data_IF_898219370160
#
_entry.id   IF_898219370160
#
_cell.length_a   1.000
_cell.length_b   1.000
_cell.length_c   1.000
_cell.angle_alpha   90.00
_cell.angle_beta   90.00
_cell.angle_gamma   90.00
#
_symmetry.space_group_name_H-M   'P 1'
#
loop_
_entity.id
_entity.type
_entity.pdbx_description
1 polymer ?
#
# COMPACT_ATOMS: atom_id res chain seq x y z
N UNK A 1 -19.07 11.51 32.48
CA UNK A 1 -19.28 10.37 30.97
C UNK A 1 -17.53 11.20 30.82
N UNK A 2 -17.46 9.78 30.73
CA UNK A 2 -15.66 9.48 30.41
C UNK A 2 -15.76 9.04 28.84
N UNK A 3 -16.63 9.71 28.09
CA UNK A 3 -16.50 9.22 26.37
C UNK A 3 -15.03 8.77 26.47
N UNK A 4 -14.87 7.83 25.00
CA UNK A 4 -13.33 7.63 24.74
C UNK A 4 -12.84 8.91 23.74
N UNK A 5 -13.88 9.34 23.10
CA UNK A 5 -13.44 10.24 21.68
C UNK A 5 -14.20 11.54 22.40
N UNK A 6 -13.43 12.71 22.89
CA UNK A 6 -13.58 14.01 23.03
C UNK A 6 -13.96 14.62 21.17
N UNK A 7 -14.76 15.79 21.58
CA UNK A 7 -14.57 16.45 19.99
C UNK A 7 -13.98 18.33 20.76
N UNK A 8 -12.74 18.52 19.96
CA UNK A 8 -12.18 19.71 20.29
C UNK A 8 -12.24 20.48 18.82
N UNK A 9 -12.93 21.67 18.75
CA UNK A 9 -13.28 22.71 17.52
C UNK A 9 -13.28 21.90 16.54
N UNK A 10 -14.32 20.84 16.82
CA UNK A 10 -14.65 20.09 15.53
C UNK A 10 -14.17 19.13 14.81
N UNK A 11 -13.20 18.47 16.09
CA UNK A 11 -12.33 17.64 15.22
C UNK A 11 -12.11 16.65 16.83
N UNK A 12 -12.13 15.37 16.12
CA UNK A 12 -12.39 14.19 17.17
C UNK A 12 -10.83 13.82 17.67
N UNK A 13 -10.65 13.61 19.21
CA UNK A 13 -9.93 13.67 19.86
C UNK A 13 -9.55 12.32 20.51
N UNK A 14 -9.00 11.63 20.84
CA UNK A 14 -8.57 10.44 21.64
C UNK A 14 -8.69 11.39 22.98
N UNK A 15 -9.50 10.62 24.25
CA UNK A 15 -8.89 11.06 25.53
C UNK A 15 -7.83 10.54 26.43
N UNK A 16 -7.43 11.32 26.35
CA UNK A 16 -5.39 10.96 26.98
C UNK A 16 -5.42 10.05 27.88
N UNK A 17 -6.64 9.96 29.01
CA UNK A 17 -6.84 8.97 30.04
C UNK A 17 -6.95 6.99 29.25
N UNK A 18 -7.28 7.36 27.87
CA UNK A 18 -6.59 6.07 27.45
C UNK A 18 -5.49 5.74 26.64
N UNK A 19 -4.72 6.52 26.41
CA UNK A 19 -3.59 6.44 25.67
C UNK A 19 -2.81 5.35 25.97
N UNK A 20 -2.96 4.88 26.72
CA UNK A 20 -2.10 3.71 27.52
C UNK A 20 -3.00 2.46 27.06
N UNK A 21 -4.35 2.41 27.26
CA UNK A 21 -4.76 1.00 26.52
C UNK A 21 -5.08 1.16 24.83
N UNK A 22 -4.62 2.83 24.48
CA UNK A 22 -4.38 2.31 23.54
C UNK A 22 -2.99 1.94 22.72
N UNK A 23 -1.64 1.94 23.36
CA UNK A 23 -0.28 1.43 23.52
C UNK A 23 -0.36 0.25 23.60
N UNK A 24 -1.04 -0.16 24.74
CA UNK A 24 -1.36 -1.64 24.86
C UNK A 24 -1.94 -2.73 23.59
N UNK A 25 -2.89 -1.57 23.30
CA UNK A 25 -3.88 -2.34 22.45
C UNK A 25 -2.78 -2.40 20.85
N UNK A 26 -1.91 -1.43 20.62
CA UNK A 26 -1.24 -1.99 19.24
C UNK A 26 0.24 -2.67 19.92
N UNK A 27 0.50 -2.71 21.09
CA UNK A 27 1.29 -3.35 21.58
C UNK A 27 1.04 -5.53 21.44
N UNK A 28 -0.29 -5.73 21.77
CA UNK A 28 -0.42 -6.76 21.57
C UNK A 28 -0.75 -6.76 19.93
N UNK A 29 -1.94 -6.19 19.12
CA UNK A 29 -1.50 -6.43 17.76
C UNK A 29 -0.24 -6.88 17.09
N UNK A 30 0.74 -5.99 17.34
CA UNK A 30 1.87 -6.11 16.64
C UNK A 30 2.46 -7.75 17.41
N UNK A 31 2.25 -7.93 18.95
CA UNK A 31 2.62 -9.32 19.04
C UNK A 31 1.89 -10.55 18.48
N UNK A 32 1.14 -10.41 18.62
CA UNK A 32 -0.47 -11.40 17.57
C UNK A 32 0.37 -11.52 16.13
N UNK A 33 1.13 -10.42 15.45
CA UNK A 33 1.60 -10.44 14.03
C UNK A 33 2.43 -11.10 13.94
N UNK A 34 3.29 -10.71 14.48
CA UNK A 34 4.24 -11.64 14.57
C UNK A 34 4.32 -13.12 14.97
N UNK A 35 3.37 -13.40 15.81
CA UNK A 35 3.44 -14.74 16.01
C UNK A 35 2.82 -15.43 14.78
N UNK A 36 1.67 -14.91 13.97
CA UNK A 36 1.07 -15.28 12.84
C UNK A 36 2.16 -15.51 11.82
N UNK A 37 3.07 -14.00 11.48
CA UNK A 37 3.84 -14.36 10.37
C UNK A 37 4.86 -15.57 10.48
N UNK A 38 5.56 -15.13 12.07
CA UNK A 38 6.39 -16.72 12.51
C UNK A 38 5.93 -17.90 12.42
N UNK A 39 4.94 -18.08 12.27
CA UNK A 39 3.94 -19.31 12.16
C UNK A 39 4.16 -20.11 10.43
N UNK A 40 3.82 -19.14 9.44
CA UNK A 40 4.31 -19.21 7.94
C UNK A 40 5.45 -18.81 7.38
N UNK A 41 5.93 -18.13 8.05
CA UNK A 41 7.60 -17.27 7.56
C UNK A 41 8.08 -16.71 8.61
N UNK A 42 8.98 -17.93 9.28
CA UNK A 42 9.91 -17.61 10.42
C UNK A 42 11.01 -16.81 10.54
N UNK A 43 11.62 -16.47 9.30
CA UNK A 43 12.29 -15.33 8.77
C UNK A 43 11.52 -13.91 7.95
N UNK A 44 10.30 -13.65 7.85
CA UNK A 44 9.67 -12.92 7.36
C UNK A 44 9.91 -11.35 8.66
N UNK A 45 9.57 -10.39 7.74
CA UNK A 45 9.68 -9.65 8.40
C UNK A 45 8.27 -8.31 8.43
N UNK A 46 7.48 -7.82 9.37
CA UNK A 46 6.75 -6.77 9.42
C UNK A 46 6.95 -5.69 8.53
N UNK A 47 6.62 -4.95 7.77
CA UNK A 47 7.23 -3.53 7.47
C UNK A 47 6.40 -2.29 7.26
N UNK A 48 5.07 -3.01 7.73
CA UNK A 48 3.85 -1.75 7.77
C UNK A 48 2.65 -2.51 9.24
N UNK A 49 2.02 -2.34 10.14
CA UNK A 49 1.03 -2.70 10.35
C UNK A 49 -0.23 -1.90 11.18
N UNK A 50 -1.00 -1.96 11.11
CA UNK A 50 -2.25 -1.46 12.03
C UNK A 50 -2.79 -2.77 12.92
N UNK A 51 -3.92 -2.60 13.22
CA UNK A 51 -4.63 -3.43 14.84
C UNK A 51 -5.35 -4.63 13.55
N UNK A 52 -5.31 -5.21 12.80
CA UNK A 52 -5.89 -6.30 12.35
C UNK A 52 -5.14 -7.10 11.04
N UNK A 53 -4.35 -5.92 10.41
CA UNK A 53 -3.47 -6.25 9.25
C UNK A 53 -1.89 -6.03 9.27
N UNK A 54 -1.23 -6.20 8.74
CA UNK A 54 -0.06 -6.08 8.77
C UNK A 54 0.38 -5.78 6.90
N UNK A 55 1.73 -5.27 6.80
CA UNK A 55 2.64 -6.10 5.23
C UNK A 55 3.68 -6.46 5.74
N UNK A 56 4.44 -7.86 5.13
CA UNK A 56 5.26 -8.50 5.38
C UNK A 56 5.99 -8.73 3.64
N UNK A 57 7.46 -8.88 4.12
CA UNK A 57 7.96 -9.72 3.28
C UNK A 57 8.69 -10.85 3.87
N UNK A 58 8.49 -11.63 2.88
CA UNK A 58 9.26 -13.22 3.14
C UNK A 58 10.42 -13.76 2.25
N UNK A 59 11.14 -14.47 2.77
CA UNK A 59 11.97 -14.98 1.46
C UNK A 59 11.24 -16.50 1.01
N UNK A 60 10.29 -17.03 1.69
CA UNK A 60 9.25 -18.00 0.71
C UNK A 60 8.33 -17.62 0.60
N UNK A 61 7.41 -18.71 -0.18
CA UNK A 61 6.10 -18.65 -0.39
C UNK A 61 5.36 -18.75 0.62
N UNK A 62 4.28 -18.21 0.91
CA UNK A 62 3.17 -18.22 1.98
C UNK A 62 2.04 -18.75 1.18
N UNK A 63 2.00 -20.02 1.79
CA UNK A 63 -0.01 -20.82 1.17
C UNK A 63 -0.60 -20.65 2.85
N UNK A 64 -0.73 -19.58 2.90
CA UNK A 64 -1.93 -19.46 3.85
C UNK A 64 -3.56 -18.64 3.95
N UNK A 65 -4.14 -19.30 4.10
CA UNK A 65 -5.45 -18.17 3.52
C UNK A 65 -5.78 -16.84 3.55
N UNK A 66 -5.54 -16.18 5.03
CA UNK A 66 -5.16 -15.09 5.14
C UNK A 66 -3.96 -14.20 4.65
N UNK A 67 -2.58 -14.76 3.67
CA UNK A 67 -2.09 -13.91 3.41
C UNK A 67 -1.94 -13.75 1.43
N UNK A 68 -1.96 -13.00 1.63
CA UNK A 68 -2.44 -12.43 -0.15
C UNK A 68 -1.26 -11.84 -0.26
N UNK A 69 -0.46 -12.41 -1.54
CA UNK A 69 0.56 -12.02 -2.58
C UNK A 69 0.25 -10.57 -3.23
N UNK A 70 1.26 -9.69 -2.64
CA UNK A 70 0.94 -7.97 -3.16
C UNK A 70 2.52 -7.88 -3.92
N UNK A 71 2.24 -6.12 -4.15
CA UNK A 71 3.40 -5.56 -4.44
C UNK A 71 3.84 -6.24 -6.00
N UNK A 72 5.05 -6.62 -6.45
CA UNK A 72 5.29 -6.76 -7.96
C UNK A 72 4.62 -8.14 -8.43
N UNK A 73 4.48 -9.18 -7.44
CA UNK A 73 4.08 -10.48 -8.04
C UNK A 73 2.58 -10.35 -8.21
N UNK A 74 2.20 -9.15 -8.05
CA UNK A 74 0.66 -8.94 -7.34
C UNK A 74 -0.21 -8.18 -9.08
N UNK A 75 1.41 -7.45 -9.70
CA UNK A 75 0.92 -6.61 -10.89
C UNK A 75 0.46 -7.64 -11.94
N UNK A 76 1.13 -8.81 -12.01
CA UNK A 76 0.80 -9.76 -12.76
C UNK A 76 -0.77 -10.18 -13.48
N UNK A 77 -1.34 -10.47 -12.31
CA UNK A 77 -2.82 -10.17 -12.04
C UNK A 77 -3.92 -9.47 -12.51
N UNK A 78 -3.03 -7.89 -13.53
CA UNK A 78 -3.73 -6.45 -14.14
C UNK A 78 -2.92 -7.02 -15.46
N UNK A 79 -2.18 -8.08 -15.64
CA UNK A 79 -1.21 -8.38 -17.15
C UNK A 79 0.10 -7.26 -17.25
N UNK A 80 0.53 -7.07 -16.07
CA UNK A 80 1.64 -6.27 -15.97
C UNK A 80 2.91 -7.08 -15.22
N UNK A 81 3.85 -7.29 -16.19
CA UNK A 81 4.43 -8.56 -15.23
C UNK A 81 6.16 -7.62 -15.63
N UNK A 82 6.49 -7.55 -13.87
CA UNK A 82 7.53 -7.04 -14.00
C UNK A 82 8.91 -7.97 -13.00
N UNK A 83 9.87 -7.62 -13.41
CA UNK A 83 11.02 -8.47 -13.29
C UNK A 83 11.19 -8.74 -11.34
N UNK A 84 10.42 -9.77 -11.22
CA UNK A 84 10.44 -10.25 -9.55
C UNK A 84 11.90 -9.95 -8.61
N UNK A 85 11.93 -9.96 -7.81
CA UNK A 85 12.93 -9.67 -6.78
C UNK A 85 13.41 -10.85 -6.06
N UNK A 86 14.17 -11.40 -4.93
CA UNK A 86 14.01 -12.88 -4.23
C UNK A 86 13.25 -12.49 -2.98
N UNK A 87 12.31 -11.25 -3.11
CA UNK A 87 11.54 -11.14 -1.77
C UNK A 87 10.26 -11.36 -2.40
N UNK A 88 9.74 -11.11 -1.47
CA UNK A 88 7.81 -11.95 -1.92
C UNK A 88 7.49 -11.04 -0.83
N UNK A 89 6.25 -9.76 -1.25
CA UNK A 89 5.35 -9.74 -0.35
C UNK A 89 4.20 -9.56 -0.34
N UNK A 90 3.94 -9.81 1.07
CA UNK A 90 2.15 -10.13 1.58
C UNK A 90 1.77 -9.60 2.41
N UNK A 91 0.46 -9.12 2.30
CA UNK A 91 -0.39 -8.64 3.09
C UNK A 91 -1.22 -9.61 3.96
N UNK A 92 -1.56 -9.51 4.87
CA UNK A 92 -2.12 -10.26 6.21
C UNK A 92 -3.57 -9.50 6.56
N UNK A 93 -4.71 -10.47 5.83
CA UNK A 93 -5.76 -9.69 6.36
C UNK A 93 -6.91 -10.78 6.09
N UNK A 94 -7.85 -10.37 7.22
CA UNK A 94 -9.10 -11.89 7.60
C UNK A 94 -10.16 -10.95 6.82
N UNK A 95 -10.23 -10.19 6.12
CA UNK A 95 -11.48 -8.98 5.72
C UNK A 95 -11.08 -9.41 4.24
N UNK A 96 -10.08 -9.56 3.93
CA UNK A 96 -9.79 -9.18 2.05
C UNK A 96 -10.01 -10.76 1.71
N UNK A 97 -10.29 -10.83 0.27
CA UNK A 97 -10.49 -11.65 -0.36
C UNK A 97 -9.29 -11.61 -1.70
N UNK A 98 -8.89 -10.63 -2.24
CA UNK A 98 -7.84 -10.25 -2.94
C UNK A 98 -7.23 -8.54 -3.16
N UNK A 99 -5.93 -8.38 -3.11
CA UNK A 99 -5.29 -7.06 -3.16
C UNK A 99 -6.30 -6.68 -4.35
N UNK A 100 -6.49 -5.46 -3.81
CA UNK A 100 -7.43 -4.54 -5.00
C UNK A 100 -6.30 -3.65 -6.07
N UNK A 101 -6.24 -3.33 -7.59
CA UNK A 101 -5.60 -1.98 -7.80
C UNK A 101 -5.31 -1.04 -7.09
N UNK A 102 -5.76 -0.10 -5.64
CA UNK A 102 -5.70 0.72 -4.93
C UNK A 102 -4.99 0.04 -3.95
N UNK A 103 -5.28 -1.18 -3.15
CA UNK A 103 -4.13 -1.52 -2.00
C UNK A 103 -3.05 -1.62 -3.05
N UNK A 104 -2.72 -2.54 -3.93
CA UNK A 104 -1.37 -2.54 -4.75
C UNK A 104 -0.70 -1.32 -5.02
N UNK A 105 -1.64 -0.59 -5.14
CA UNK A 105 -0.40 1.02 -5.31
C UNK A 105 0.22 1.52 -4.14
N UNK A 106 -0.83 1.62 -3.58
CA UNK A 106 -0.37 1.86 -1.43
C UNK A 106 0.92 0.95 -1.55
N UNK A 107 0.11 -0.46 -1.37
CA UNK A 107 1.61 -1.34 -1.27
C UNK A 107 2.91 -1.94 -1.40
N UNK A 108 2.35 -0.88 -2.77
CA UNK A 108 3.99 -0.70 -3.94
C UNK A 108 4.70 0.55 -3.08
N UNK A 109 4.31 1.41 -2.85
CA UNK A 109 4.38 3.06 -2.39
C UNK A 109 5.41 2.65 -0.72
N UNK A 110 4.92 1.63 -0.35
CA UNK A 110 4.93 1.80 1.33
C UNK A 110 6.40 0.87 1.18
N UNK A 111 6.79 0.12 0.21
CA UNK A 111 7.95 -0.80 0.50
C UNK A 111 9.13 0.32 -0.52
N UNK A 112 8.74 0.90 -1.33
CA UNK A 112 10.29 1.57 -1.76
C UNK A 112 8.74 2.77 -2.54
N UNK A 113 9.06 4.45 -2.48
CA UNK A 113 8.77 5.32 -2.81
C UNK A 113 9.57 5.81 -4.12
N UNK A 114 10.31 5.52 -4.51
CA UNK A 114 11.51 5.72 -5.35
C UNK A 114 10.67 5.80 -6.93
N UNK A 115 11.66 6.49 -8.04
CA UNK A 115 10.82 6.40 -9.39
C UNK A 115 10.25 5.54 -9.70
N UNK A 116 11.46 3.93 -9.77
CA UNK A 116 10.68 2.76 -10.62
C UNK A 116 9.64 2.26 -9.54
N UNK A 117 9.23 2.30 -8.75
CA UNK A 117 8.10 2.26 -7.69
C UNK A 117 6.79 2.72 -8.34
N UNK A 118 6.92 4.24 -8.41
CA UNK A 118 6.07 5.25 -8.70
C UNK A 118 5.21 4.97 -10.30
N UNK A 119 6.59 4.61 -11.31
CA UNK A 119 6.44 4.41 -12.20
C UNK A 119 5.53 3.24 -12.60
N UNK A 120 5.84 2.31 -11.44
CA UNK A 120 4.41 0.88 -11.62
C UNK A 120 3.50 1.20 -11.36
N UNK A 121 3.22 2.05 -10.29
CA UNK A 121 1.90 2.96 -10.17
C UNK A 121 1.12 3.33 -10.99
N UNK A 122 2.08 4.00 -11.49
CA UNK A 122 1.37 5.18 -13.22
C UNK A 122 0.92 4.27 -14.01
N UNK A 123 1.60 3.13 -14.18
CA UNK A 123 1.14 2.23 -15.75
C UNK A 123 0.14 1.39 -14.80
N UNK A 124 -0.13 0.85 -13.40
CA UNK A 124 -1.35 0.40 -13.41
C UNK A 124 -2.70 1.21 -13.46
N UNK A 125 -2.33 2.36 -12.91
CA UNK A 125 -3.44 3.77 -12.65
C UNK A 125 -3.85 3.61 -14.44
N UNK A 126 -3.03 3.70 -15.12
CA UNK A 126 -3.06 4.26 -16.95
C UNK A 126 -3.50 2.94 -17.17
N UNK A 127 -3.17 1.35 -16.75
CA UNK A 127 -4.21 0.47 -17.39
C UNK A 127 -5.31 -0.24 -16.75
N UNK A 128 -5.86 0.17 -15.63
CA UNK A 128 -7.13 -0.86 -14.97
C UNK A 128 -7.70 0.58 -14.33
N UNK A 129 -9.13 0.72 -14.53
CA UNK A 129 -10.07 1.69 -13.99
C UNK A 129 -10.28 1.13 -12.55
N UNK A 130 -9.43 2.26 -12.01
CA UNK A 130 -9.25 2.26 -10.41
C UNK A 130 -9.80 4.39 -10.02
N UNK A 131 -10.90 3.53 -9.14
CA UNK A 131 -12.22 4.48 -8.29
C UNK A 131 -11.11 5.18 -7.43
N UNK A 132 -10.84 6.61 -7.83
CA UNK A 132 -10.30 7.39 -7.29
C UNK A 132 -10.63 8.08 -5.63
N UNK A 133 -12.09 7.36 -5.45
CA UNK A 133 -12.19 7.90 -3.56
C UNK A 133 -11.73 6.77 -2.69
N UNK A 134 -12.02 5.61 -3.44
CA UNK A 134 -11.30 3.95 -3.14
C UNK A 134 -9.80 4.15 -3.17
N UNK A 135 -9.02 5.23 -4.33
CA UNK A 135 -8.06 5.33 -3.96
C UNK A 135 -7.06 6.27 -2.97
N UNK A 136 -8.01 7.40 -2.57
CA UNK A 136 -7.82 7.89 -1.52
C UNK A 136 -7.93 7.40 -0.57
N UNK A 137 -8.85 6.73 -0.21
CA UNK A 137 -9.17 5.99 1.52
C UNK A 137 -8.07 5.33 1.01
N UNK A 138 -7.99 4.45 0.40
CA UNK A 138 -6.67 3.66 0.97
C UNK A 138 -5.23 4.10 1.42
N UNK A 139 -5.05 5.06 0.16
CA UNK A 139 -4.15 6.10 0.46
C UNK A 139 -4.13 6.66 2.08
N UNK A 140 -5.33 7.17 2.39
CA UNK A 140 -5.49 8.24 3.86
C UNK A 140 -4.92 6.54 4.98
N UNK A 141 -5.32 5.61 4.79
CA UNK A 141 -5.07 4.09 5.46
C UNK A 141 -3.34 3.59 5.99
N UNK A 142 -3.00 3.98 5.04
CA UNK A 142 -1.34 3.95 4.67
C UNK A 142 -0.82 5.32 4.86
N UNK A 143 -1.03 6.46 5.44
CA UNK A 143 -0.55 7.82 5.32
C UNK A 143 0.24 8.41 3.78
N UNK A 144 -0.11 8.10 2.15
CA UNK A 144 0.36 8.00 1.38
C UNK A 144 -0.35 9.00 0.49
N UNK A 145 -0.85 9.74 0.92
CA UNK A 145 -2.55 10.98 0.29
C UNK A 145 -1.61 11.51 -0.23
N UNK A 146 -0.42 12.65 0.15
CA UNK A 146 0.62 13.37 -0.94
C UNK A 146 0.94 13.14 -2.23
N UNK A 147 1.48 11.33 -1.56
CA UNK A 147 2.23 10.64 -2.84
C UNK A 147 0.90 10.44 -4.02
N UNK A 148 -0.09 9.83 -3.60
CA UNK A 148 -1.22 9.52 -4.82
C UNK A 148 -1.81 10.89 -5.19
N UNK A 149 -1.97 11.68 -4.67
CA UNK A 149 -2.44 13.02 -5.49
C UNK A 149 -1.29 13.20 -5.93
N UNK A 150 -0.08 13.23 -5.82
CA UNK A 150 1.28 13.40 -6.88
C UNK A 150 1.17 12.27 -8.28
N UNK A 151 0.65 11.23 -8.04
CA UNK A 151 0.68 10.11 -8.94
C UNK A 151 -0.88 10.68 -9.87
N UNK A 152 -1.44 11.11 -9.52
CA UNK A 152 -2.81 11.72 -10.15
C UNK A 152 -2.99 12.62 -11.02
N UNK A 153 -2.32 13.57 -10.12
CA UNK A 153 -1.96 14.91 -10.64
C UNK A 153 -0.87 14.53 -11.90
N UNK A 154 -0.13 14.27 -11.64
CA UNK A 154 0.96 13.35 -13.04
C UNK A 154 0.27 12.97 -14.12
N UNK A 155 -0.81 12.39 -13.91
CA UNK A 155 -1.18 11.17 -14.98
C UNK A 155 -2.67 12.39 -15.60
N UNK A 156 -3.64 13.24 -15.20
CA UNK A 156 -4.18 14.14 -15.29
C UNK A 156 -3.66 15.79 -15.85
N UNK A 157 -2.06 15.53 -15.58
CA UNK A 157 -1.50 17.40 -16.05
C UNK A 157 -0.55 17.03 -17.55
N UNK A 158 -0.12 15.43 -17.64
CA UNK A 158 0.91 14.89 -18.61
C UNK A 158 2.30 15.45 -18.14
N UNK A 159 2.36 15.08 -17.28
CA UNK A 159 4.06 15.21 -16.52
C UNK A 159 4.08 16.90 -15.96
N UNK A 160 2.98 17.75 -15.98
CA UNK A 160 3.47 19.25 -15.66
C UNK A 160 3.40 18.90 -14.16
N UNK A 161 4.22 18.16 -13.28
CA UNK A 161 4.38 18.00 -12.38
C UNK A 161 5.90 18.14 -11.52
N UNK A 162 6.00 18.89 -10.51
CA UNK A 162 7.41 19.24 -10.44
C UNK A 162 7.92 18.42 -8.94
N UNK A 163 8.18 16.75 -9.07
CA UNK A 163 7.85 16.15 -8.43
C UNK A 163 9.51 15.39 -8.84
N UNK A 164 10.38 15.39 -8.30
CA UNK A 164 11.63 14.89 -8.58
C UNK A 164 11.97 13.20 -8.95
N UNK A 165 11.16 12.66 -8.11
CA UNK A 165 10.35 11.39 -8.28
C UNK A 165 9.67 10.90 -9.31
N UNK A 166 9.25 11.50 -9.74
CA UNK A 166 8.38 11.10 -11.26
C UNK A 166 9.22 10.71 -12.51
N UNK A 167 9.14 10.12 -13.10
CA UNK A 167 9.45 9.96 -14.97
C UNK A 167 9.06 11.11 -15.55
N UNK A 168 9.85 11.58 -16.51
CA UNK A 168 9.87 12.70 -17.51
C UNK A 168 8.28 12.05 -18.07
N UNK A 169 7.27 12.84 -18.94
CA UNK A 169 6.42 12.38 -19.66
C UNK A 169 6.41 11.57 -20.62
N UNK A 170 7.68 11.83 -21.40
CA UNK A 170 7.98 11.01 -22.70
C UNK A 170 8.70 10.24 -21.91
N UNK A 171 9.66 9.84 -21.09
CA UNK A 171 9.54 8.35 -20.59
C UNK A 171 9.04 7.17 -20.25
N UNK A 172 8.02 7.76 -19.27
CA UNK A 172 6.81 7.42 -19.28
C UNK A 172 6.10 7.05 -20.38
N UNK A 173 5.41 6.97 -21.27
CA UNK A 173 4.67 7.30 -22.68
C UNK A 173 5.58 6.18 -22.95
N UNK A 174 7.11 6.37 -23.40
CA UNK A 174 8.13 4.66 -23.99
C UNK A 174 7.69 3.59 -23.18
N UNK A 175 7.56 4.11 -21.49
CA UNK A 175 7.57 2.97 -20.71
C UNK A 175 6.16 2.15 -20.77
N UNK A 176 4.91 3.29 -21.04
CA UNK A 176 3.77 2.51 -21.08
C UNK A 176 3.53 1.40 -22.47
N UNK A 177 3.93 2.41 -23.74
CA UNK A 177 3.99 1.86 -25.07
C UNK A 177 4.66 0.30 -24.88
N UNK A 178 5.81 0.09 -24.09
CA UNK A 178 6.21 -1.13 -23.84
C UNK A 178 5.49 -2.63 -23.33
N UNK A 179 4.45 -1.44 -22.11
CA UNK A 179 3.24 -3.06 -21.80
C UNK A 179 1.83 -2.06 -22.35
N UNK A 180 1.97 -1.70 -24.17
CA UNK A 180 0.54 -1.75 -25.05
C UNK A 180 -0.48 -1.00 -24.50
N UNK A 181 -0.12 -0.09 -23.47
CA UNK A 181 -0.75 0.95 -22.53
C UNK A 181 -1.26 2.27 -23.35
N UNK A 182 -2.61 2.42 -24.28
CA UNK A 182 -2.60 3.44 -24.87
C UNK A 182 -3.12 4.84 -23.59
N UNK A 183 -2.37 5.71 -24.07
CA UNK A 183 -2.57 6.69 -22.95
C UNK A 183 -3.46 8.05 -24.18
#
# INVERSE_FOLDING_TARGET
DRGLVGTTDGHYEFNADFDRLHEFARELAHHLHRHRLEAVAPKGTILWEDYDEFLAQAETEIDAEAFHETVLARFAAFDLQFLLTDHRYYVYSEETDAVSPAELCCHTLLIDDGSRHRSYCLLLLSHVDVDEEDLREQAAKYGLEDEIDALLRYLETHGEVDEDRLPEWDEFQELAAEYEIEQ
#
